data_IF_394658822966
#
_entry.id   IF_394658822966
#
_cell.length_a   1.000
_cell.length_b   1.000
_cell.length_c   1.000
_cell.angle_alpha   90.00
_cell.angle_beta   90.00
_cell.angle_gamma   90.00
#
_symmetry.space_group_name_H-M   'P 1'
#
loop_
_entity.id
_entity.type
_entity.pdbx_description
1 polymer ?
#
# COMPACT_ATOMS: atom_id res chain seq x y z
N UNK A 1 -0.25 1.95 -14.57
CA UNK A 1 -1.17 1.18 -13.80
C UNK A 1 -1.41 2.07 -12.79
N UNK A 2 -2.86 1.43 -12.30
CA UNK A 2 -3.97 2.12 -11.78
C UNK A 2 -3.11 1.39 -9.90
N UNK A 3 -3.19 2.63 -9.07
CA UNK A 3 -2.73 2.19 -7.60
C UNK A 3 -3.70 2.91 -6.96
N UNK A 4 -4.80 2.20 -6.64
CA UNK A 4 -6.05 2.03 -5.62
C UNK A 4 -5.41 1.82 -4.54
N UNK A 5 -3.82 2.35 -3.88
CA UNK A 5 -3.37 1.51 -2.51
C UNK A 5 -4.18 2.78 -1.70
N UNK A 6 -3.92 4.39 -1.89
CA UNK A 6 -4.59 5.29 -1.06
C UNK A 6 -6.04 5.37 -1.13
N UNK A 7 -6.79 4.98 -1.84
CA UNK A 7 -8.22 4.73 -1.76
C UNK A 7 -8.48 3.91 -0.89
N UNK A 8 -7.74 2.83 -1.31
CA UNK A 8 -8.01 1.23 -0.34
C UNK A 8 -7.91 1.26 1.39
N UNK A 9 -6.26 2.52 1.78
CA UNK A 9 -6.51 2.41 2.96
C UNK A 9 -7.44 3.22 3.91
N UNK A 10 -7.78 4.41 2.48
CA UNK A 10 -8.81 5.56 2.96
C UNK A 10 -10.21 4.71 3.34
N UNK A 11 -10.76 4.07 2.38
CA UNK A 11 -11.46 2.99 2.76
C UNK A 11 -11.96 2.19 4.43
N UNK A 12 -10.64 2.12 4.34
CA UNK A 12 -10.38 1.22 6.21
C UNK A 12 -9.96 2.11 7.00
N UNK A 13 -10.40 3.43 6.69
CA UNK A 13 -10.06 4.81 7.67
C UNK A 13 -8.78 4.52 8.16
N UNK A 14 -7.64 4.09 7.28
CA UNK A 14 -5.73 3.38 7.57
C UNK A 14 -5.35 4.63 7.11
N UNK A 15 -4.55 5.63 7.84
CA UNK A 15 -3.04 6.29 7.53
C UNK A 15 -2.17 5.69 6.88
N UNK A 16 -1.84 6.92 5.93
CA UNK A 16 -0.21 5.86 5.50
C UNK A 16 0.69 5.74 6.42
N UNK A 17 0.67 6.19 7.48
CA UNK A 17 1.41 6.20 8.71
C UNK A 17 0.76 5.00 9.53
N UNK A 18 -0.18 4.31 9.71
CA UNK A 18 -0.56 3.33 10.11
C UNK A 18 -0.34 2.06 8.98
N UNK A 19 -0.21 2.11 7.64
CA UNK A 19 -0.33 1.45 7.07
C UNK A 19 1.52 0.89 6.94
N UNK A 20 2.39 1.69 7.34
CA UNK A 20 3.68 1.85 6.63
C UNK A 20 3.95 1.28 8.20
N UNK A 21 3.70 1.11 9.66
CA UNK A 21 4.06 1.05 10.75
C UNK A 21 3.27 -0.58 10.48
N UNK A 22 2.23 -0.55 9.99
CA UNK A 22 1.39 -2.48 9.92
C UNK A 22 2.95 -3.18 9.31
N UNK A 23 3.19 -2.40 7.55
CA UNK A 23 4.09 -3.07 6.84
C UNK A 23 5.50 -2.88 7.15
N UNK A 24 5.68 -2.57 8.30
CA UNK A 24 7.13 -2.53 9.22
C UNK A 24 8.22 -1.38 7.66
N UNK A 25 7.76 -0.49 6.90
CA UNK A 25 8.72 0.37 6.22
C UNK A 25 7.88 2.18 6.79
N UNK A 26 9.12 2.58 6.23
CA UNK A 26 8.92 4.20 6.37
C UNK A 26 7.77 4.60 6.07
N UNK A 27 7.17 5.61 6.09
CA UNK A 27 6.25 6.07 5.94
C UNK A 27 5.97 6.90 4.36
N UNK A 28 7.50 6.96 4.17
CA UNK A 28 8.10 7.57 2.84
C UNK A 28 8.00 6.65 2.10
N UNK A 29 7.83 5.44 2.22
CA UNK A 29 7.64 4.41 1.28
C UNK A 29 6.25 4.50 0.80
N UNK A 30 5.90 4.24 1.67
CA UNK A 30 3.95 4.42 1.13
C UNK A 30 3.81 5.04 0.58
N UNK A 31 4.11 6.47 0.62
CA UNK A 31 3.86 7.83 0.13
C UNK A 31 4.32 7.55 -1.51
N UNK A 32 5.68 6.95 -1.22
CA UNK A 32 6.44 6.93 -2.73
C UNK A 32 5.35 6.48 -3.96
N UNK A 33 5.10 4.74 -3.34
CA UNK A 33 4.39 3.83 -3.63
C UNK A 33 2.81 4.45 -4.35
N UNK A 34 2.29 5.34 -3.14
CA UNK A 34 0.58 6.23 -3.33
C UNK A 34 1.43 7.07 -4.75
N UNK A 35 2.14 7.30 -5.31
CA UNK A 35 2.24 8.66 -6.01
C UNK A 35 3.40 8.17 -7.24
N UNK A 36 3.15 6.25 -7.38
CA UNK A 36 3.90 6.18 -8.48
C UNK A 36 5.73 6.10 -8.73
N UNK A 37 5.92 7.00 -7.67
CA UNK A 37 7.61 7.17 -7.70
C UNK A 37 7.94 5.79 -7.35
N UNK A 38 7.80 4.83 -6.84
CA UNK A 38 8.25 3.53 -6.46
C UNK A 38 7.11 2.27 -6.61
N UNK A 39 7.52 1.21 -7.28
CA UNK A 39 7.02 0.09 -6.67
C UNK A 39 7.17 -0.83 -6.31
N UNK A 40 6.19 -1.37 -5.00
CA UNK A 40 7.06 -2.06 -4.15
C UNK A 40 7.50 -3.54 -4.54
N UNK A 41 8.24 -4.02 -4.26
CA UNK A 41 8.66 -5.43 -4.00
C UNK A 41 7.63 -6.57 -4.19
N UNK A 42 7.76 -7.72 -4.92
CA UNK A 42 7.13 -8.77 -4.49
C UNK A 42 6.30 -8.91 -2.41
N UNK A 43 7.52 -8.76 -2.03
CA UNK A 43 7.05 -9.35 -0.77
C UNK A 43 6.23 -7.74 -0.19
N UNK A 44 6.55 -6.55 -0.43
CA UNK A 44 5.99 -5.20 0.22
C UNK A 44 4.74 -5.46 -0.13
N UNK A 45 4.30 -6.10 -1.70
CA UNK A 45 2.78 -6.02 -2.24
C UNK A 45 2.07 -7.06 -1.45
N UNK A 46 2.88 -8.49 -1.56
CA UNK A 46 1.93 -9.39 -0.58
C UNK A 46 1.90 -8.77 0.85
N UNK A 47 2.80 -8.05 1.53
CA UNK A 47 2.66 -7.22 2.79
C UNK A 47 1.61 -6.20 3.20
N UNK A 48 1.12 -5.77 2.05
CA UNK A 48 0.29 -4.40 1.78
C UNK A 48 -1.29 -5.12 1.82
N UNK A 49 -1.38 -6.10 0.58
CA UNK A 49 -2.08 -7.25 0.12
C UNK A 49 -2.93 -7.39 1.73
N UNK A 50 -1.83 -8.63 2.69
CA UNK A 50 -2.54 -8.99 4.32
C UNK A 50 -2.87 -7.87 4.34
N UNK A 51 -2.69 -6.85 4.68
CA UNK A 51 -2.85 -5.44 6.14
C UNK A 51 -4.28 -5.00 5.43
N UNK A 52 -4.39 -5.24 3.98
CA UNK A 52 -5.66 -4.60 3.41
C UNK A 52 -6.46 -5.10 2.92
N UNK A 53 -6.80 -6.44 3.26
CA UNK A 53 -7.44 -7.76 3.11
C UNK A 53 -7.70 -7.46 1.55
N UNK A 54 -7.29 -7.55 0.44
CA UNK A 54 -7.59 -7.08 -0.63
C UNK A 54 -6.27 -7.89 -2.06
N UNK A 55 -6.48 -8.32 -2.55
CA UNK A 55 -5.66 -8.82 -3.42
C UNK A 55 -4.65 -7.70 -3.96
N UNK A 56 -3.35 -8.29 -4.79
CA UNK A 56 -2.72 -7.59 -5.24
C UNK A 56 -2.69 -6.71 -6.49
N UNK A 57 -3.64 -7.19 -7.33
CA UNK A 57 -4.42 -7.06 -8.75
C UNK A 57 -5.00 -5.91 -7.98
N UNK A 58 -6.11 -6.18 -6.93
CA UNK A 58 -7.12 -5.25 -6.92
C UNK A 58 -6.28 -3.80 -6.29
N UNK A 59 -5.14 -3.63 -5.16
CA UNK A 59 -4.50 -3.02 -5.18
C UNK A 59 -3.47 -2.31 -6.33
N UNK A 60 -2.67 -2.77 -6.74
CA UNK A 60 -1.70 -2.20 -8.11
C UNK A 60 -2.15 -2.22 -9.66
N UNK A 61 -3.47 -2.81 -10.04
CA UNK A 61 -3.35 -3.39 -11.79
C UNK A 61 -4.65 -1.78 -11.57
#
# INVERSE_FOLDING_TARGET
MKNNLKAIREDLNMSGYELAKKANVKSSMIYMIENEKRNPSLLLARKISKILNKSIEEIFL
#
